data_IF_204712951385
#
_entry.id   IF_204712951385
#
_cell.length_a   1.000
_cell.length_b   1.000
_cell.length_c   1.000
_cell.angle_alpha   90.00
_cell.angle_beta   90.00
_cell.angle_gamma   90.00
#
_symmetry.space_group_name_H-M   'P 1'
#
loop_
_entity.id
_entity.type
_entity.pdbx_description
1 polymer ?
#
# COMPACT_ATOMS: atom_id res chain seq x y z
N UNK A 1 31.42 11.03 -37.74
CA UNK A 1 30.77 11.36 -36.77
C UNK A 1 29.27 11.58 -36.97
N UNK A 2 28.64 10.92 -36.53
CA UNK A 2 26.99 11.14 -36.86
C UNK A 2 26.24 11.03 -35.22
N UNK A 3 26.13 12.26 -34.77
CA UNK A 3 25.28 12.43 -34.08
C UNK A 3 23.34 12.55 -34.11
N UNK A 4 23.42 11.84 -34.04
CA UNK A 4 21.90 11.04 -34.57
C UNK A 4 21.45 12.11 -33.06
N UNK A 5 20.70 13.09 -32.84
CA UNK A 5 19.51 13.00 -31.60
C UNK A 5 18.57 12.95 -32.15
N UNK A 6 18.13 11.94 -31.64
CA UNK A 6 17.10 10.91 -31.54
C UNK A 6 15.89 11.57 -30.58
N UNK A 7 15.19 12.88 -31.01
CA UNK A 7 14.39 13.80 -29.84
C UNK A 7 13.11 12.47 -29.83
N UNK A 8 13.30 11.56 -28.34
CA UNK A 8 12.37 11.07 -28.51
C UNK A 8 11.36 11.48 -27.64
N UNK A 9 10.06 11.10 -27.91
CA UNK A 9 8.95 11.48 -27.38
C UNK A 9 8.65 10.76 -25.78
N UNK A 10 9.00 11.23 -24.76
CA UNK A 10 9.21 10.96 -23.35
C UNK A 10 7.60 10.73 -23.06
N UNK A 11 7.05 10.19 -22.18
CA UNK A 11 5.68 9.97 -21.30
C UNK A 11 5.66 10.54 -20.19
N UNK A 12 4.80 12.22 -20.55
CA UNK A 12 4.42 12.66 -18.94
C UNK A 12 2.87 12.30 -18.83
N UNK A 13 3.14 11.95 -17.44
CA UNK A 13 1.61 11.81 -17.03
C UNK A 13 1.89 12.51 -15.36
N UNK A 14 0.32 13.26 -15.48
CA UNK A 14 0.62 14.04 -14.17
C UNK A 14 -1.42 13.96 -13.40
N UNK A 15 -1.20 14.09 -12.34
CA UNK A 15 -2.16 14.35 -11.31
C UNK A 15 -2.82 15.97 -11.97
N UNK A 16 -4.00 15.74 -11.57
CA UNK A 16 -5.02 16.74 -11.64
C UNK A 16 -4.49 18.02 -10.58
N UNK A 17 -3.19 17.81 -9.70
CA UNK A 17 -2.64 18.87 -9.65
C UNK A 17 -1.37 19.32 -9.88
N UNK A 18 -0.55 18.44 -10.95
CA UNK A 18 0.74 18.59 -11.63
C UNK A 18 1.55 17.62 -10.83
N UNK A 19 0.99 17.02 -9.77
CA UNK A 19 2.29 15.87 -9.61
C UNK A 19 2.33 14.73 -10.74
N UNK A 20 3.90 15.07 -11.00
CA UNK A 20 4.37 13.67 -12.08
C UNK A 20 3.84 12.08 -11.26
N UNK A 21 3.38 11.54 -12.36
CA UNK A 21 2.99 9.91 -12.04
C UNK A 21 4.88 9.40 -11.96
N UNK A 22 5.19 8.76 -11.36
CA UNK A 22 6.87 7.92 -11.35
C UNK A 22 7.01 6.85 -12.78
N UNK A 23 5.91 6.58 -13.57
CA UNK A 23 6.48 5.72 -14.19
C UNK A 23 7.81 5.01 -14.90
N UNK A 24 8.48 5.89 -14.66
CA UNK A 24 10.13 5.57 -14.49
C UNK A 24 10.70 5.42 -13.93
N UNK A 25 10.95 5.85 -12.79
CA UNK A 25 11.35 5.28 -11.49
C UNK A 25 10.82 4.11 -10.86
N UNK A 26 9.31 3.86 -11.29
CA UNK A 26 8.87 2.51 -10.88
C UNK A 26 9.06 1.40 -11.58
N UNK A 27 9.07 1.75 -12.86
CA UNK A 27 9.63 0.90 -13.59
C UNK A 27 11.43 0.30 -13.81
N UNK A 28 12.12 1.57 -13.43
CA UNK A 28 13.63 1.23 -13.10
C UNK A 28 13.94 -0.08 -11.96
N UNK A 29 12.80 0.43 -10.57
CA UNK A 29 12.95 -0.56 -9.54
C UNK A 29 12.84 -1.50 -9.96
N UNK A 30 11.84 -1.84 -10.30
CA UNK A 30 11.58 -2.88 -10.70
C UNK A 30 12.26 -3.81 -11.75
N UNK A 31 13.07 -3.23 -12.31
CA UNK A 31 14.06 -4.13 -13.35
C UNK A 31 15.22 -4.23 -12.32
N UNK A 32 15.31 -3.20 -11.21
CA UNK A 32 16.23 -3.81 -10.18
C UNK A 32 16.02 -4.62 -9.23
N UNK A 33 14.66 -5.20 -9.17
CA UNK A 33 14.47 -5.86 -8.13
C UNK A 33 13.93 -7.39 -8.92
N UNK A 34 13.80 -7.61 -10.56
CA UNK A 34 13.97 -8.46 -10.87
C UNK A 34 15.40 -8.87 -11.10
N UNK A 35 16.25 -8.37 -10.70
CA UNK A 35 17.53 -8.46 -11.20
C UNK A 35 18.01 -9.60 -9.93
N UNK A 36 17.94 -9.09 -8.21
CA UNK A 36 17.50 -9.52 -7.27
C UNK A 36 17.09 -10.97 -7.37
N UNK A 37 16.16 -11.12 -7.90
CA UNK A 37 15.61 -12.31 -8.37
C UNK A 37 16.41 -13.35 -9.49
N UNK A 38 16.72 -12.74 -10.10
CA UNK A 38 17.79 -13.57 -10.74
C UNK A 38 18.88 -14.10 -9.66
N UNK A 39 19.47 -12.93 -9.47
CA UNK A 39 20.20 -13.08 -8.51
C UNK A 39 20.36 -14.40 -7.56
N UNK A 40 19.07 -14.43 -6.91
CA UNK A 40 18.47 -15.70 -6.04
C UNK A 40 18.13 -16.91 -6.43
N UNK A 41 17.69 -17.06 -8.11
CA UNK A 41 18.32 -18.04 -8.83
C UNK A 41 19.48 -18.61 -8.78
N UNK A 42 20.30 -17.87 -9.39
CA UNK A 42 21.84 -18.00 -8.90
C UNK A 42 22.02 -18.72 -7.63
N UNK A 43 22.18 -17.91 -6.61
CA UNK A 43 22.32 -18.74 -5.51
C UNK A 43 21.82 -19.85 -5.30
N UNK A 44 20.41 -20.04 -5.21
CA UNK A 44 20.08 -21.24 -4.66
C UNK A 44 19.39 -21.99 -5.17
N UNK A 45 19.61 -21.99 -6.84
CA UNK A 45 19.40 -22.95 -7.99
C UNK A 45 17.52 -22.99 -7.86
N UNK A 46 16.76 -22.01 -7.45
CA UNK A 46 14.99 -22.70 -7.51
C UNK A 46 14.82 -21.83 -8.67
N UNK A 47 14.01 -22.69 -9.74
CA UNK A 47 13.36 -22.06 -10.98
C UNK A 47 12.40 -20.92 -10.87
N UNK A 48 12.19 -20.92 -9.54
CA UNK A 48 10.65 -20.39 -8.63
C UNK A 48 11.26 -18.58 -9.10
N UNK A 49 12.63 -18.69 -8.49
CA UNK A 49 12.81 -17.09 -8.86
C UNK A 49 13.11 -16.50 -10.06
N UNK A 50 13.76 -16.86 -11.21
CA UNK A 50 13.57 -16.94 -12.40
C UNK A 50 12.31 -16.43 -12.95
N UNK A 51 11.40 -17.63 -13.29
CA UNK A 51 10.37 -16.87 -13.45
C UNK A 51 9.08 -15.70 -13.32
N UNK A 52 9.34 -15.46 -11.25
CA UNK A 52 9.39 -14.17 -11.02
C UNK A 52 10.29 -12.70 -11.46
N UNK A 53 11.94 -12.92 -12.22
CA UNK A 53 12.21 -12.14 -12.57
C UNK A 53 11.81 -11.87 -13.73
N UNK A 54 11.40 -12.93 -14.80
CA UNK A 54 10.95 -12.67 -16.23
C UNK A 54 9.76 -11.93 -16.55
N UNK A 55 8.43 -11.97 -15.36
CA UNK A 55 7.53 -11.16 -15.41
C UNK A 55 7.39 -9.75 -14.61
N UNK A 56 8.47 -9.67 -14.01
CA UNK A 56 9.03 -8.39 -13.76
C UNK A 56 9.69 -7.51 -14.49
N UNK A 57 10.71 -8.09 -15.40
CA UNK A 57 11.07 -7.23 -16.21
C UNK A 57 9.80 -7.45 -17.70
N UNK A 58 8.91 -7.61 -17.59
CA UNK A 58 8.29 -7.39 -18.75
C UNK A 58 6.69 -6.80 -17.83
N UNK A 59 6.87 -6.63 -16.98
CA UNK A 59 6.09 -5.93 -16.31
C UNK A 59 5.89 -4.17 -16.21
N UNK A 60 5.28 -4.15 -16.83
CA UNK A 60 4.61 -2.10 -16.99
C UNK A 60 4.83 -2.14 -18.42
N UNK A 61 5.86 -3.18 -19.31
CA UNK A 61 6.66 -2.64 -20.12
C UNK A 61 6.09 -1.76 -21.06
N UNK A 62 4.98 -2.18 -21.22
CA UNK A 62 3.84 -0.94 -22.61
C UNK A 62 2.71 -0.80 -21.85
N UNK A 63 2.42 0.76 -21.81
CA UNK A 63 1.47 1.07 -20.67
C UNK A 63 0.43 1.64 -22.31
N UNK A 64 -0.74 1.53 -22.10
CA UNK A 64 -1.68 2.16 -23.08
C UNK A 64 -2.80 3.36 -22.55
N UNK A 65 -2.97 4.57 -23.05
CA UNK A 65 -3.55 5.62 -21.92
C UNK A 65 -4.70 5.90 -23.11
N UNK A 66 -5.88 6.36 -22.68
CA UNK A 66 -6.68 7.32 -23.07
C UNK A 66 -7.14 8.28 -22.42
N UNK A 67 -6.18 9.67 -23.77
CA UNK A 67 -6.09 10.99 -23.59
C UNK A 67 -7.68 11.94 -23.62
N UNK A 68 -7.71 12.08 -22.53
CA UNK A 68 -9.21 13.27 -22.52
C UNK A 68 -9.09 14.18 -22.79
N UNK A 69 -9.88 14.65 -24.20
CA UNK A 69 -10.01 15.92 -25.58
C UNK A 69 -9.53 17.03 -24.09
N UNK A 70 -10.07 17.16 -23.46
CA UNK A 70 -11.09 18.57 -22.61
C UNK A 70 -9.63 18.91 -22.23
N UNK A 71 -8.85 18.11 -20.82
CA UNK A 71 -8.22 18.15 -20.25
C UNK A 71 -6.75 17.85 -20.77
N UNK A 72 -6.75 16.97 -21.67
CA UNK A 72 -5.54 16.42 -21.97
C UNK A 72 -4.82 15.45 -21.27
N UNK A 73 -5.50 15.16 -20.21
CA UNK A 73 -4.83 14.14 -18.77
C UNK A 73 -4.93 12.81 -19.23
N UNK A 74 -4.02 12.09 -19.02
CA UNK A 74 -3.81 10.43 -19.25
C UNK A 74 -4.89 9.50 -18.03
N UNK A 75 -5.45 8.73 -18.64
CA UNK A 75 -5.77 7.64 -18.19
C UNK A 75 -5.58 6.15 -18.69
N UNK A 76 -5.13 5.54 -17.61
CA UNK A 76 -4.50 4.37 -18.05
C UNK A 76 -5.46 3.16 -18.63
N UNK A 77 -5.60 2.50 -19.48
CA UNK A 77 -6.78 1.60 -19.66
C UNK A 77 -6.07 0.19 -20.20
N UNK A 78 -4.86 0.73 -20.43
CA UNK A 78 -4.55 -1.18 -20.24
C UNK A 78 -2.74 -1.24 -19.92
N UNK A 79 -2.58 -2.12 -18.99
CA UNK A 79 -0.90 -2.49 -18.82
C UNK A 79 -1.32 -3.79 -18.79
N UNK A 80 0.12 -4.75 -18.50
CA UNK A 80 0.34 -5.82 -18.14
C UNK A 80 1.56 -5.54 -16.45
N UNK A 81 1.01 -5.71 -15.59
CA UNK A 81 1.28 -5.74 -14.36
C UNK A 81 1.82 -7.57 -13.66
N UNK A 82 2.89 -7.52 -13.51
CA UNK A 82 3.23 -9.06 -12.61
C UNK A 82 2.73 -9.54 -11.41
N UNK A 83 2.20 -8.77 -10.85
CA UNK A 83 1.41 -8.92 -9.35
C UNK A 83 2.42 -9.82 -8.70
N UNK A 84 3.94 -9.96 -8.83
CA UNK A 84 4.92 -10.40 -7.58
C UNK A 84 4.64 -9.04 -6.65
N UNK A 85 4.78 -9.84 -5.35
CA UNK A 85 4.33 -8.92 -4.10
C UNK A 85 5.74 -7.95 -4.13
N UNK A 86 7.06 -7.94 -3.92
CA UNK A 86 8.08 -7.20 -4.23
C UNK A 86 8.54 -6.49 -5.46
N UNK A 87 7.53 -6.47 -6.46
CA UNK A 87 7.54 -5.50 -7.68
C UNK A 87 7.43 -4.16 -7.33
N UNK A 88 7.67 -3.17 -7.51
CA UNK A 88 8.06 -2.25 -7.13
C UNK A 88 7.16 -0.94 -7.82
N UNK A 89 6.89 -1.47 -9.15
CA UNK A 89 5.36 -0.97 -10.31
C UNK A 89 4.26 -1.88 -9.62
N UNK A 90 4.12 -2.87 -9.54
CA UNK A 90 2.85 -3.41 -8.40
C UNK A 90 2.38 -2.92 -7.44
N UNK A 91 3.45 -2.83 -6.65
CA UNK A 91 2.75 -2.29 -5.28
C UNK A 91 3.01 -1.37 -5.30
N UNK A 92 3.59 0.08 -5.60
CA UNK A 92 2.40 1.12 -6.39
C UNK A 92 1.08 1.09 -6.72
N UNK A 93 0.95 0.45 -7.78
CA UNK A 93 -0.39 0.23 -7.88
C UNK A 93 -1.36 0.01 -7.23
N UNK A 94 -0.98 -1.20 -6.29
CA UNK A 94 -1.91 -1.59 -4.91
C UNK A 94 -2.06 -0.55 -3.61
N UNK A 95 -0.79 0.21 -3.84
CA UNK A 95 -1.03 1.32 -2.65
C UNK A 95 -2.23 2.34 -2.91
N UNK A 96 -1.91 2.69 -4.80
CA UNK A 96 -2.82 3.67 -5.41
C UNK A 96 -5.19 2.97 -5.01
N UNK A 97 -4.54 2.04 -5.50
CA UNK A 97 -5.84 1.08 -5.30
C UNK A 97 -6.36 0.50 -4.18
N UNK A 98 -5.43 0.36 -2.96
CA UNK A 98 -5.63 0.31 -2.01
C UNK A 98 -6.35 2.02 -0.81
N UNK A 99 -5.70 2.57 -1.52
CA UNK A 99 -6.03 4.17 -0.98
C UNK A 99 -7.45 4.85 -1.36
N UNK A 100 -7.79 4.42 -2.72
CA UNK A 100 -8.65 5.12 -3.54
C UNK A 100 -10.17 3.77 -2.23
N UNK A 101 -9.69 2.65 -2.43
CA UNK A 101 -10.83 1.59 -1.65
C UNK A 101 -11.29 2.24 -0.44
N UNK A 102 -10.26 2.53 0.26
CA UNK A 102 -10.45 3.50 1.82
C UNK A 102 -11.09 4.52 1.85
N UNK A 103 -10.54 5.54 1.04
CA UNK A 103 -11.71 6.92 1.04
C UNK A 103 -12.83 6.77 0.71
N UNK A 104 -13.35 5.92 -0.29
CA UNK A 104 -14.88 5.75 -0.46
C UNK A 104 -15.51 4.58 0.93
N UNK A 105 -14.30 3.95 1.49
CA UNK A 105 -14.65 3.14 2.69
C UNK A 105 -14.95 4.05 4.03
N UNK A 106 -14.39 4.99 3.92
CA UNK A 106 -14.00 5.95 4.69
C UNK A 106 -15.01 6.93 5.15
N UNK A 107 -15.66 7.43 3.75
CA UNK A 107 -16.61 8.41 3.71
C UNK A 107 -18.02 8.09 3.73
N UNK A 108 -18.08 6.86 3.20
CA UNK A 108 -19.51 5.95 3.36
C UNK A 108 -19.58 5.40 5.03
N UNK A 109 -18.27 5.13 5.88
CA UNK A 109 -18.61 4.79 7.19
C UNK A 109 -18.61 5.92 7.86
N UNK A 110 -18.74 7.43 7.37
CA UNK A 110 -18.86 8.57 8.18
C UNK A 110 -20.05 9.20 7.63
N UNK A 111 -20.85 8.90 6.55
CA UNK A 111 -22.10 9.11 6.27
C UNK A 111 -22.86 8.45 7.03
N UNK A 112 -22.78 6.64 7.06
CA UNK A 112 -23.37 5.88 7.56
C UNK A 112 -23.66 5.62 9.22
N UNK A 113 -22.64 5.99 9.64
CA UNK A 113 -22.22 5.32 11.02
C UNK A 113 -21.75 7.08 11.72
N UNK A 114 -21.66 8.15 11.46
CA UNK A 114 -21.21 9.24 12.11
C UNK A 114 -19.95 8.88 12.77
N UNK A 115 -19.10 8.05 12.72
CA UNK A 115 -17.78 7.75 13.62
C UNK A 115 -16.94 8.60 13.75
N UNK A 116 -15.86 8.26 14.34
CA UNK A 116 -14.77 9.21 14.47
C UNK A 116 -13.80 7.65 14.71
N UNK A 117 -12.36 8.21 14.34
CA UNK A 117 -11.44 7.81 13.53
C UNK A 117 -10.12 7.56 14.63
N UNK A 118 -9.60 6.25 14.65
CA UNK A 118 -8.15 6.32 15.74
C UNK A 118 -7.42 5.31 14.63
N UNK A 119 -6.05 5.88 14.81
CA UNK A 119 -4.79 5.28 13.96
C UNK A 119 -4.06 4.68 15.18
N UNK A 120 -4.20 3.46 15.10
CA UNK A 120 -3.71 2.25 15.87
C UNK A 120 -2.27 1.73 15.17
N UNK A 121 -1.17 1.75 15.68
CA UNK A 121 0.32 0.92 15.44
C UNK A 121 0.48 -0.29 16.33
N UNK A 122 0.58 -1.52 15.69
CA UNK A 122 0.82 -2.19 16.74
C UNK A 122 2.23 -3.14 16.43
N UNK A 123 3.21 -3.22 17.47
CA UNK A 123 4.46 -3.38 17.13
C UNK A 123 4.65 -4.84 17.50
N UNK A 124 5.97 -5.74 17.17
CA UNK A 124 6.44 -6.42 17.58
C UNK A 124 8.24 -5.74 18.02
N UNK A 125 8.99 -6.99 18.62
CA UNK A 125 10.72 -6.54 18.92
C UNK A 125 10.81 -6.68 16.92
N UNK A 126 12.62 -6.15 16.59
CA UNK A 126 12.79 -7.11 15.45
C UNK A 126 12.49 -8.43 15.56
N UNK A 127 12.67 -9.12 14.62
CA UNK A 127 12.98 -10.41 14.29
C UNK A 127 14.20 -10.77 13.28
N UNK A 128 14.62 -12.07 12.99
CA UNK A 128 15.49 -12.41 12.36
C UNK A 128 14.69 -12.82 10.73
N UNK A 129 15.75 -13.02 9.69
CA UNK A 129 14.73 -13.21 8.88
C UNK A 129 14.13 -14.60 8.25
N UNK A 130 14.94 -15.46 9.43
CA UNK A 130 14.28 -16.92 9.39
C UNK A 130 12.81 -16.66 10.08
N UNK A 131 12.82 -15.79 11.27
CA UNK A 131 12.01 -15.84 11.99
C UNK A 131 10.35 -15.08 11.56
N UNK A 132 10.91 -14.38 10.07
CA UNK A 132 10.17 -13.30 10.15
C UNK A 132 8.59 -14.09 10.09
N UNK A 133 8.89 -15.48 8.77
CA UNK A 133 7.72 -15.79 8.55
C UNK A 133 6.97 -16.01 9.26
N UNK A 134 6.97 -16.91 10.28
CA UNK A 134 6.55 -17.47 12.13
C UNK A 134 6.08 -16.01 12.32
N UNK A 135 6.54 -15.13 12.57
CA UNK A 135 6.38 -13.62 13.51
C UNK A 135 4.80 -12.83 12.66
N UNK A 136 5.18 -13.34 11.40
CA UNK A 136 4.09 -12.01 11.12
C UNK A 136 2.69 -13.62 11.23
N UNK A 137 2.20 -14.65 11.04
CA UNK A 137 1.54 -15.57 11.24
C UNK A 137 1.09 -15.60 12.87
N UNK A 138 1.83 -15.51 13.72
CA UNK A 138 1.78 -15.35 15.36
C UNK A 138 0.79 -14.11 14.91
N UNK A 139 1.12 -12.78 14.71
CA UNK A 139 0.95 -11.41 14.69
C UNK A 139 -0.42 -11.44 13.81
N UNK A 140 -0.61 -11.99 13.20
CA UNK A 140 -2.19 -12.31 12.42
C UNK A 140 -3.17 -13.31 12.95
N UNK A 141 -2.62 -14.19 14.05
CA UNK A 141 -3.52 -14.76 15.11
C UNK A 141 -3.71 -13.63 16.58
N UNK A 142 -3.01 -12.81 16.72
CA UNK A 142 -2.76 -11.63 17.81
C UNK A 142 -3.93 -10.97 17.75
N UNK A 143 -4.05 -10.35 16.36
CA UNK A 143 -4.63 -9.23 16.02
C UNK A 143 -6.21 -9.96 16.23
N UNK A 144 -6.46 -11.14 15.14
CA UNK A 144 -7.31 -11.95 15.46
C UNK A 144 -7.70 -11.80 16.76
N UNK A 145 -7.02 -12.25 17.83
CA UNK A 145 -7.68 -12.37 19.22
C UNK A 145 -8.01 -11.24 19.93
N UNK A 146 -7.24 -10.09 18.87
CA UNK A 146 -7.40 -8.89 19.88
C UNK A 146 -8.72 -8.19 19.92
N UNK A 147 -8.78 -8.35 18.22
CA UNK A 147 -10.57 -8.11 17.92
C UNK A 147 -11.94 -8.58 18.47
N UNK A 148 -11.36 -9.95 19.28
CA UNK A 148 -12.00 -10.75 19.71
C UNK A 148 -12.50 -10.13 21.75
N UNK A 149 -11.61 -9.52 21.84
CA UNK A 149 -11.61 -9.09 23.33
C UNK A 149 -12.93 -8.47 23.72
N UNK A 150 -13.50 -8.70 24.31
CA UNK A 150 -15.21 -8.03 24.86
C UNK A 150 -14.94 -6.77 24.59
N UNK A 151 -13.77 -6.35 25.26
CA UNK A 151 -13.49 -4.34 25.58
C UNK A 151 -13.36 -3.92 24.19
N UNK A 152 -12.67 -4.61 23.38
CA UNK A 152 -12.35 -3.81 21.86
C UNK A 152 -13.18 -4.20 21.24
N UNK A 153 -14.01 -5.11 21.44
CA UNK A 153 -15.46 -5.41 20.29
C UNK A 153 -16.57 -4.62 20.72
N UNK A 154 -16.88 -4.41 21.93
CA UNK A 154 -17.63 -3.18 22.11
C UNK A 154 -17.22 -1.88 22.19
N UNK A 155 -15.76 -1.50 21.71
CA UNK A 155 -15.40 -0.13 21.53
C UNK A 155 -15.01 0.38 20.05
N UNK A 156 -14.83 -0.86 19.05
CA UNK A 156 -14.65 -0.20 18.06
C UNK A 156 -15.80 -0.98 17.05
N UNK A 157 -16.05 -0.12 16.05
CA UNK A 157 -17.46 -0.60 15.17
C UNK A 157 -16.70 -1.63 13.89
N UNK A 158 -15.56 -1.70 13.81
CA UNK A 158 -14.69 -2.54 12.66
C UNK A 158 -13.32 -1.83 12.57
N UNK A 159 -12.49 -2.45 11.37
CA UNK A 159 -11.17 -2.16 11.39
C UNK A 159 -10.95 -1.82 9.85
N UNK A 160 -10.25 -1.30 9.45
CA UNK A 160 -9.07 -1.99 8.24
C UNK A 160 -7.32 -2.32 9.04
N UNK A 161 -7.06 -3.12 8.49
CA UNK A 161 -5.50 -3.34 8.84
C UNK A 161 -4.77 -3.59 7.85
N UNK A 162 -3.40 -3.20 7.99
CA UNK A 162 -2.38 -3.27 6.83
C UNK A 162 -1.53 -3.75 7.79
N UNK A 163 -0.43 -4.80 7.61
CA UNK A 163 0.98 -5.37 7.90
C UNK A 163 2.24 -4.66 6.87
N UNK A 164 2.85 -3.87 7.65
CA UNK A 164 4.12 -3.24 6.90
C UNK A 164 5.04 -3.91 8.06
N UNK A 165 6.67 -3.89 6.85
CA UNK A 165 7.96 -4.72 7.21
C UNK A 165 9.10 -3.69 7.24
N UNK A 166 9.62 -2.83 8.02
CA UNK A 166 10.67 -2.05 7.77
C UNK A 166 11.86 -3.28 8.20
N UNK A 167 13.09 -2.79 7.67
CA UNK A 167 14.10 -3.51 7.58
C UNK A 167 15.35 -2.58 8.39
N UNK A 168 15.74 -2.66 9.54
CA UNK A 168 17.11 -3.02 10.20
C UNK A 168 18.48 -3.24 9.74
N UNK A 169 18.97 -2.58 8.47
CA UNK A 169 20.07 -3.00 7.87
C UNK A 169 21.36 -3.56 8.39
N UNK A 170 21.39 -2.57 10.06
CA UNK A 170 23.06 -2.94 10.81
C UNK A 170 22.92 -4.04 11.05
N UNK A 171 21.95 -4.37 11.98
CA UNK A 171 21.57 -5.58 12.77
C UNK A 171 21.16 -6.50 11.33
N UNK A 172 20.98 -6.49 10.16
CA UNK A 172 20.03 -7.42 9.74
C UNK A 172 18.72 -8.06 10.14
N UNK A 173 17.98 -6.95 10.97
CA UNK A 173 16.35 -7.81 11.57
C UNK A 173 15.19 -7.29 10.83
N UNK A 174 13.87 -7.58 10.81
CA UNK A 174 13.09 -6.85 10.83
C UNK A 174 12.21 -6.72 11.13
N UNK A 175 11.28 -5.74 11.07
CA UNK A 175 10.73 -5.46 12.18
C UNK A 175 9.08 -5.09 11.77
N UNK A 176 7.72 -6.20 11.69
CA UNK A 176 7.04 -6.12 11.50
C UNK A 176 5.49 -5.53 12.77
N UNK A 177 4.66 -5.02 11.79
CA UNK A 177 4.39 -4.15 12.34
C UNK A 177 2.68 -3.92 11.35
N UNK A 178 1.52 -3.69 12.59
CA UNK A 178 -0.07 -3.34 11.82
C UNK A 178 -0.21 -1.98 11.88
N UNK A 179 -0.90 -1.16 10.60
CA UNK A 179 -1.38 -0.02 10.94
C UNK A 179 -2.84 -0.12 11.02
N UNK A 180 -3.26 0.04 11.42
CA UNK A 180 -5.02 -0.05 11.81
C UNK A 180 -5.42 1.31 11.94
N UNK A 181 -6.67 1.11 11.00
CA UNK A 181 -7.79 2.17 11.45
C UNK A 181 -8.82 1.81 11.79
N UNK A 182 -9.68 2.43 12.41
CA UNK A 182 -9.95 2.01 13.87
C UNK A 182 -11.61 2.95 13.95
N UNK A 183 -12.98 2.88 12.84
CA UNK A 183 -13.81 3.53 13.32
C UNK A 183 -14.50 3.16 14.72
N UNK A 184 -15.13 4.10 15.52
CA UNK A 184 -15.26 4.38 16.85
C UNK A 184 -16.67 4.90 17.01
N UNK A 185 -17.76 5.06 18.15
CA UNK A 185 -18.44 6.09 18.34
C UNK A 185 -17.94 7.49 18.94
N UNK A 186 -18.33 8.86 18.33
CA UNK A 186 -17.73 10.04 18.97
C UNK A 186 -17.67 9.94 20.23
N UNK A 187 -18.87 9.21 21.12
CA UNK A 187 -19.05 9.21 22.68
C UNK A 187 -17.79 7.77 22.89
N UNK A 188 -16.54 7.49 22.17
CA UNK A 188 -15.52 6.88 23.17
C UNK A 188 -14.77 7.71 23.56
N UNK A 189 -14.44 9.01 23.07
CA UNK A 189 -13.13 9.92 23.63
C UNK A 189 -13.95 10.28 25.39
N UNK A 190 -15.18 10.41 25.59
CA UNK A 190 -15.52 10.72 26.97
C UNK A 190 -15.87 9.73 27.48
N UNK A 191 -16.68 8.75 27.12
CA UNK A 191 -17.28 7.57 27.49
C UNK A 191 -16.88 6.63 28.32
N UNK A 192 -17.37 5.65 28.73
CA UNK A 192 -16.63 4.50 29.52
C UNK A 192 -15.99 3.46 28.63
N UNK A 193 -16.52 3.54 27.56
CA UNK A 193 -15.35 2.58 26.29
C UNK A 193 -14.00 3.31 25.60
N UNK A 194 -13.35 4.06 26.26
CA UNK A 194 -12.50 4.78 25.71
C UNK A 194 -11.39 3.47 26.74
N UNK A 195 -10.49 3.35 25.45
CA UNK A 195 -8.82 2.21 25.94
C UNK A 195 -7.75 3.30 25.59
N UNK A 196 -6.83 3.33 26.74
CA UNK A 196 -5.59 4.16 26.58
C UNK A 196 -5.11 3.42 25.91
N UNK A 197 -4.12 3.96 25.83
CA UNK A 197 -2.39 3.78 25.07
C UNK A 197 -1.97 2.34 25.93
N UNK A 198 -2.06 2.22 27.20
CA UNK A 198 -1.24 1.41 28.39
C UNK A 198 -3.00 0.21 28.26
N UNK A 199 -3.65 0.38 27.79
CA UNK A 199 -4.68 -0.82 28.07
C UNK A 199 -4.86 -1.29 26.57
N UNK A 200 -4.62 -0.56 25.35
CA UNK A 200 -3.89 -1.43 24.09
C UNK A 200 -2.70 -2.18 24.15
N UNK A 201 -1.42 -1.32 24.99
CA UNK A 201 -0.07 -2.14 25.17
C UNK A 201 -0.53 -3.68 25.92
N UNK A 202 -1.59 -3.45 26.91
CA UNK A 202 -1.83 -4.32 27.26
C UNK A 202 -2.86 -6.08 26.81
N UNK A 203 -3.55 -5.18 26.30
CA UNK A 203 -4.34 -5.95 25.36
C UNK A 203 -3.86 -6.81 23.89
N UNK A 204 -2.72 -6.06 23.62
CA UNK A 204 -1.77 -6.25 22.85
C UNK A 204 -0.73 -7.36 23.38
N UNK A 205 -0.03 -7.18 24.00
CA UNK A 205 0.92 -8.00 24.62
C UNK A 205 0.00 -9.52 25.33
N UNK A 206 -1.27 -9.09 25.81
CA UNK A 206 -2.17 -10.77 26.01
C UNK A 206 -2.62 -11.27 24.67
N UNK A 207 -2.73 -10.38 23.78
CA UNK A 207 -3.07 -11.36 22.50
C UNK A 207 -1.97 -12.23 22.03
N UNK A 208 -0.86 -11.24 21.89
CA UNK A 208 0.48 -11.95 21.32
C UNK A 208 1.19 -12.98 22.52
N UNK A 209 0.69 -12.93 23.65
CA UNK A 209 1.17 -13.51 24.81
C UNK A 209 3.00 -13.56 24.73
N UNK A 210 3.25 -12.31 24.78
CA UNK A 210 4.81 -11.71 24.67
C UNK A 210 4.86 -11.66 26.21
N UNK A 211 6.46 -12.36 26.51
CA UNK A 211 6.66 -11.77 27.84
C UNK A 211 7.15 -10.33 28.15
N UNK A 212 7.63 -9.38 26.94
CA UNK A 212 7.96 -8.41 26.75
C UNK A 212 6.96 -7.39 26.72
N UNK A 213 6.94 -5.93 27.05
CA UNK A 213 5.98 -4.95 27.11
C UNK A 213 5.96 -4.41 25.19
N UNK A 214 5.39 -4.56 24.26
CA UNK A 214 5.85 -4.16 23.26
C UNK A 214 5.27 -2.56 23.33
N UNK A 215 5.73 -2.02 22.01
CA UNK A 215 5.47 -0.43 21.31
C UNK A 215 4.05 -0.19 20.57
N UNK A 216 3.02 0.01 21.24
CA UNK A 216 1.94 0.32 21.18
C UNK A 216 1.41 1.81 20.66
N UNK A 217 1.29 2.67 19.38
CA UNK A 217 1.13 3.91 19.52
C UNK A 217 -0.20 3.88 18.97
N UNK A 218 -1.13 4.94 19.97
CA UNK A 218 -2.64 4.81 19.18
C UNK A 218 -2.78 6.71 19.30
N UNK A 219 -3.71 7.05 18.45
CA UNK A 219 -3.84 8.48 18.35
C UNK A 219 -5.63 8.45 17.63
N UNK A 220 -6.06 9.66 18.21
CA UNK A 220 -7.10 9.99 17.27
C UNK A 220 -6.75 10.77 16.42
N UNK A 221 -7.35 10.37 14.90
CA UNK A 221 -7.83 10.87 13.60
C UNK A 221 -7.89 12.17 13.74
N UNK A 222 -7.16 13.34 13.35
CA UNK A 222 -7.94 14.74 13.86
C UNK A 222 -8.80 15.16 12.74
N UNK A 223 -10.50 15.51 12.83
CA UNK A 223 -10.89 16.30 11.70
C UNK A 223 -10.74 17.50 12.72
N UNK A 224 -10.30 18.39 11.88
CA UNK A 224 -10.11 19.73 13.29
C UNK A 224 -11.56 20.14 13.21
N UNK A 225 -12.34 20.69 14.63
CA UNK A 225 -13.15 20.98 14.84
C UNK A 225 -13.95 22.64 14.30
N UNK A 226 -14.65 22.95 13.74
CA UNK A 226 -15.54 23.87 13.20
C UNK A 226 -14.65 25.15 13.24
N UNK A 227 -14.10 25.75 12.13
CA UNK A 227 -13.55 27.22 11.59
C UNK A 227 -14.52 28.18 11.20
N UNK A 228 -14.94 29.52 11.62
CA UNK A 228 -15.82 29.95 11.07
C UNK A 228 -15.77 30.10 9.22
N UNK A 229 -16.98 30.12 8.99
CA UNK A 229 -17.34 30.29 7.64
C UNK A 229 -17.05 32.16 7.15
N UNK A 230 -15.53 31.73 6.39
CA UNK A 230 -15.79 32.46 5.31
C UNK A 230 -13.69 32.36 4.78
N UNK A 231 -13.89 32.08 3.26
CA UNK A 231 -13.19 32.00 2.54
C UNK A 231 -12.04 30.66 2.14
N UNK A 232 -12.75 29.29 1.77
CA UNK A 232 -12.26 28.59 0.55
C UNK A 232 -11.61 27.19 1.84
N UNK A 233 -13.13 26.21 1.54
CA UNK A 233 -13.16 25.19 1.27
C UNK A 233 -12.70 24.03 2.46
N UNK A 234 -13.57 24.08 3.60
CA UNK A 234 -13.27 23.31 4.58
C UNK A 234 -13.44 22.08 4.47
N UNK A 235 -14.15 21.76 3.42
CA UNK A 235 -14.51 20.06 3.05
C UNK A 235 -13.04 19.66 2.55
N UNK A 236 -12.04 20.40 1.75
CA UNK A 236 -11.01 19.98 1.20
C UNK A 236 -10.38 19.55 2.97
N UNK A 237 -10.02 20.65 3.86
CA UNK A 237 -8.94 20.16 4.92
C UNK A 237 -9.35 19.27 5.95
N UNK A 238 -10.64 18.73 6.47
CA UNK A 238 -11.73 17.79 6.80
C UNK A 238 -10.98 16.40 6.42
N UNK A 239 -10.84 16.19 4.68
CA UNK A 239 -10.66 15.29 4.53
C UNK A 239 -8.79 14.98 4.38
N UNK A 240 -7.98 16.20 4.19
CA UNK A 240 -6.69 16.11 4.21
C UNK A 240 -6.01 15.11 5.09
N UNK A 241 -6.23 15.38 6.72
CA UNK A 241 -6.04 14.65 7.92
C UNK A 241 -6.72 13.29 7.69
N UNK A 242 -7.63 12.60 7.47
CA UNK A 242 -8.17 11.41 7.18
C UNK A 242 -7.61 10.73 6.08
N UNK A 243 -7.63 11.50 4.90
CA UNK A 243 -6.77 10.68 3.83
C UNK A 243 -5.51 11.09 4.09
N UNK A 244 -4.25 11.88 4.76
CA UNK A 244 -3.34 11.65 5.57
C UNK A 244 -3.62 10.13 6.14
N UNK A 245 -4.15 9.85 7.04
CA UNK A 245 -4.33 8.64 7.93
C UNK A 245 -4.37 6.97 7.12
N UNK A 246 -5.79 7.61 5.91
CA UNK A 246 -5.61 6.68 4.51
C UNK A 246 -4.51 6.68 3.94
N UNK A 247 -4.12 7.43 3.24
CA UNK A 247 -2.88 7.74 2.37
C UNK A 247 -1.95 6.94 3.41
N UNK A 248 -1.30 6.68 4.52
CA UNK A 248 -0.64 6.60 5.65
C UNK A 248 -0.89 4.77 5.79
N UNK A 249 -1.73 4.21 5.84
CA UNK A 249 -2.53 3.06 5.87
C UNK A 249 -2.53 2.72 4.83
N UNK A 250 -2.02 3.01 3.47
CA UNK A 250 -2.50 2.84 2.09
C UNK A 250 -0.98 2.48 1.82
N UNK A 251 -0.04 2.98 2.33
CA UNK A 251 1.63 2.73 2.23
C UNK A 251 1.13 0.96 1.77
N UNK A 252 2.19 0.72 1.00
CA UNK A 252 2.31 -0.91 0.53
C UNK A 252 3.35 -1.33 1.50
N UNK A 253 3.03 -3.11 1.98
CA UNK A 253 3.62 -3.40 3.14
C UNK A 253 5.16 -3.27 3.36
N UNK A 254 5.77 -3.75 1.96
CA UNK A 254 7.24 -2.97 2.38
C UNK A 254 7.50 -1.79 1.16
N UNK A 255 8.35 -0.79 1.66
CA UNK A 255 8.67 0.24 0.94
C UNK A 255 9.92 0.14 -0.08
N UNK A 256 10.06 0.20 -0.94
CA UNK A 256 11.18 -0.43 -2.26
C UNK A 256 12.26 -0.52 -1.63
N UNK A 257 12.91 1.21 -1.08
CA UNK A 257 13.84 1.64 -0.36
C UNK A 257 14.02 0.62 0.34
N UNK A 258 12.97 -0.25 1.57
CA UNK A 258 13.67 -0.93 2.32
C UNK A 258 13.80 -2.20 2.36
N UNK A 259 13.31 -2.44 0.81
CA UNK A 259 14.24 -3.64 0.59
C UNK A 259 15.05 -4.00 0.07
N UNK A 260 15.69 -3.03 -0.81
CA UNK A 260 16.64 -2.98 -1.74
C UNK A 260 17.53 -1.60 -1.59
N UNK A 261 18.66 -1.99 -1.15
CA UNK A 261 19.17 -0.31 -0.87
C UNK A 261 20.14 -0.26 -1.83
N UNK A 262 20.67 0.76 -1.92
CA UNK A 262 21.40 1.43 -3.74
C UNK A 262 20.72 1.04 -4.66
N UNK A 263 21.71 0.69 -6.08
CA UNK A 263 21.12 0.17 -7.27
C UNK A 263 22.03 -1.05 -7.87
N UNK A 264 22.60 -1.83 -6.93
CA UNK A 264 23.15 -2.93 -7.60
C UNK A 264 22.38 -4.01 -6.71
N UNK A 265 22.88 -5.46 -7.36
CA UNK A 265 22.77 -6.66 -6.55
C UNK A 265 23.82 -6.84 -5.46
N UNK A 266 23.19 -7.06 -4.51
CA UNK A 266 24.48 -7.55 -3.29
C UNK A 266 23.78 -8.36 -2.09
N UNK A 267 24.61 -9.67 -2.04
CA UNK A 267 24.30 -10.50 -0.97
C UNK A 267 23.34 -9.95 0.61
N UNK A 268 23.70 -8.80 1.14
CA UNK A 268 22.42 -8.78 1.68
C UNK A 268 21.38 -8.12 1.21
N UNK A 269 21.23 -7.62 -0.15
CA UNK A 269 19.78 -7.11 -0.73
C UNK A 269 19.33 -8.62 -1.07
N UNK A 270 19.94 -9.79 -1.11
CA UNK A 270 19.64 -10.83 -2.01
C UNK A 270 19.09 -11.86 -0.47
N UNK A 271 19.31 -11.69 0.49
CA UNK A 271 19.16 -12.35 1.93
C UNK A 271 17.51 -11.30 2.30
N UNK A 272 17.38 -9.68 2.04
CA UNK A 272 16.05 -8.82 2.24
C UNK A 272 15.05 -9.76 1.07
N UNK A 273 14.92 -9.69 -0.08
CA UNK A 273 14.19 -10.22 -0.87
C UNK A 273 14.15 -11.67 -0.52
N UNK A 274 15.08 -12.79 -0.28
CA UNK A 274 14.54 -13.92 0.19
C UNK A 274 13.66 -14.46 1.39
N UNK A 275 14.25 -13.55 2.23
CA UNK A 275 13.46 -13.21 3.83
C UNK A 275 12.07 -12.68 3.32
N UNK A 276 11.80 -11.71 2.71
CA UNK A 276 10.60 -11.05 2.50
C UNK A 276 9.58 -12.05 1.81
N UNK A 277 10.32 -12.34 0.40
CA UNK A 277 9.28 -12.91 -0.84
C UNK A 277 8.53 -14.31 0.24
N UNK A 278 9.59 -15.04 0.85
CA UNK A 278 9.12 -16.38 1.69
C UNK A 278 7.66 -16.30 2.51
N UNK A 279 8.14 -14.81 3.58
CA UNK A 279 7.79 -14.19 4.75
C UNK A 279 6.36 -13.69 3.86
N UNK A 280 5.71 -13.13 2.93
CA UNK A 280 4.77 -12.39 2.49
C UNK A 280 4.27 -13.34 1.46
N UNK A 281 4.77 -14.30 1.08
CA UNK A 281 3.59 -15.53 0.26
C UNK A 281 2.39 -15.91 0.83
N UNK A 282 1.50 -16.57 -0.07
CA UNK A 282 0.46 -16.50 -0.18
C UNK A 282 -0.24 -16.07 1.07
N UNK A 283 -0.38 -14.80 1.52
CA UNK A 283 -0.94 -14.27 2.88
C UNK A 283 -2.00 -12.85 2.55
N UNK A 284 -2.83 -12.71 2.83
CA UNK A 284 -3.57 -11.11 2.71
C UNK A 284 -3.00 -10.46 3.92
N UNK A 285 -2.20 -9.28 3.03
CA UNK A 285 -1.26 -8.34 3.74
C UNK A 285 -2.45 -7.40 4.48
N UNK A 286 -3.46 -6.85 3.84
CA UNK A 286 -4.48 -6.05 4.50
C UNK A 286 -5.39 -6.62 4.38
N UNK A 287 -6.43 -6.28 5.72
CA UNK A 287 -7.98 -7.00 6.12
C UNK A 287 -9.03 -5.77 6.64
N UNK A 288 -10.07 -6.09 6.14
CA UNK A 288 -11.17 -5.41 6.71
C UNK A 288 -12.11 -6.49 7.92
N UNK A 289 -12.93 -5.83 8.99
CA UNK A 289 -13.69 -5.88 10.00
C UNK A 289 -14.65 -5.09 10.22
N UNK A 290 -15.88 -5.68 10.35
CA UNK A 290 -16.92 -5.40 11.12
C UNK A 290 -17.47 -3.94 9.92
N UNK A 291 -18.05 -3.46 10.55
CA UNK A 291 -19.02 -2.04 9.39
C UNK A 291 -18.13 -1.94 7.95
N UNK A 292 -16.82 -1.96 8.29
CA UNK A 292 -15.74 -1.66 6.87
C UNK A 292 -15.65 -2.42 6.15
N UNK A 293 -15.77 -4.17 6.10
CA UNK A 293 -16.49 -4.91 5.36
C UNK A 293 -17.75 -4.73 5.31
N UNK A 294 -18.24 -4.60 5.60
CA UNK A 294 -19.63 -4.61 5.09
C UNK A 294 -19.66 -3.59 4.39
N UNK A 295 -18.97 -2.21 4.51
CA UNK A 295 -19.43 -1.35 3.73
C UNK A 295 -18.20 -1.43 1.78
N UNK A 296 -17.33 -2.23 2.16
CA UNK A 296 -16.40 -2.79 1.07
C UNK A 296 -17.50 -3.64 0.07
N UNK A 297 -18.08 -4.47 0.80
CA UNK A 297 -19.23 -5.65 -0.15
C UNK A 297 -20.31 -4.65 -0.37
N UNK A 298 -20.66 -3.30 0.16
CA UNK A 298 -22.30 -2.77 -0.39
C UNK A 298 -21.39 -1.83 -1.66
N UNK A 299 -19.92 -1.46 -1.52
CA UNK A 299 -19.51 -0.83 -2.72
C UNK A 299 -19.28 -1.23 -3.36
N UNK A 300 -19.14 -3.13 -3.46
CA UNK A 300 -19.10 -4.03 -4.63
C UNK A 300 -17.63 -3.61 -5.30
N UNK A 301 -16.57 -3.13 -3.94
CA UNK A 301 -15.34 -3.05 -4.36
C UNK A 301 -13.79 -4.44 -5.15
N UNK A 302 -13.25 -4.62 -5.78
CA UNK A 302 -12.43 -5.38 -6.47
C UNK A 302 -11.67 -5.53 -5.19
N UNK A 303 -10.93 -7.08 -5.47
CA UNK A 303 -9.60 -6.83 -4.87
C UNK A 303 -8.13 -6.31 -4.84
N UNK A 304 -8.30 -5.17 -3.62
CA UNK A 304 -7.20 -4.45 -4.23
C UNK A 304 -5.52 -5.11 -3.91
N UNK A 305 -5.80 -6.17 -3.22
CA UNK A 305 -4.05 -7.00 -3.79
C UNK A 305 -4.10 -8.01 -4.65
N UNK A 306 -4.96 -8.60 -5.07
CA UNK A 306 -4.78 -9.81 -6.30
C UNK A 306 -5.54 -8.97 -7.42
N UNK A 307 -6.24 -8.14 -7.33
CA UNK A 307 -7.11 -7.78 -8.70
C UNK A 307 -6.78 -6.80 -9.52
N UNK A 308 -7.44 -6.04 -9.97
CA UNK A 308 -6.74 -5.48 -11.46
C UNK A 308 -5.91 -4.36 -10.77
N UNK A 309 -4.73 -4.13 -11.47
CA UNK A 309 -4.12 -2.75 -11.27
C UNK A 309 -3.99 -1.36 -12.30
N UNK A 310 -5.00 -1.55 -13.56
CA UNK A 310 -5.14 -1.05 -14.60
C UNK A 310 -6.28 0.19 -14.13
N UNK A 311 -7.45 -0.53 -13.78
CA UNK A 311 -8.41 0.35 -13.06
C UNK A 311 -8.19 1.03 -11.70
N UNK A 312 -7.76 1.96 -11.28
CA UNK A 312 -7.60 2.15 -9.90
C UNK A 312 -9.15 2.66 -9.51
N UNK A 313 -9.69 4.06 -9.84
CA UNK A 313 -11.15 3.98 -9.45
C UNK A 313 -11.99 2.93 -10.17
N UNK A 314 -13.36 2.60 -9.52
CA UNK A 314 -14.14 1.33 -9.64
C UNK A 314 -15.23 2.54 -10.54
N UNK A 315 -15.40 3.81 -10.60
CA UNK A 315 -16.36 4.20 -11.80
C UNK A 315 -16.21 3.97 -13.03
N UNK A 316 -17.11 3.33 -13.70
CA UNK A 316 -17.40 3.03 -15.09
C UNK A 316 -17.13 4.72 -15.86
N UNK A 317 -16.62 5.31 -16.89
CA UNK A 317 -16.15 6.28 -16.97
C UNK A 317 -16.49 6.69 -18.88
N UNK A 318 -17.23 7.68 -19.19
CA UNK A 318 -17.64 7.52 -20.70
C UNK A 318 -16.63 8.21 -21.61
N UNK A 319 -15.09 8.21 -21.01
CA UNK A 319 -14.09 9.02 -21.97
C UNK A 319 -14.09 7.93 -23.15
N UNK A 320 -15.17 7.17 -23.18
CA UNK A 320 -14.80 6.22 -24.45
C UNK A 320 -15.07 6.70 -25.69
N UNK A 321 -15.78 8.07 -25.93
CA UNK A 321 -16.70 8.20 -26.86
C UNK A 321 -15.88 9.09 -28.15
N UNK A 322 -14.53 9.69 -27.27
CA UNK A 322 -13.53 11.09 -28.48
C UNK A 322 -12.39 10.86 -27.56
N UNK A 323 -11.61 9.74 -26.63
CA UNK A 323 -10.52 9.52 -26.33
C UNK A 323 -9.28 9.10 -27.30
N UNK A 324 -7.83 10.41 -27.34
CA UNK A 324 -7.14 9.68 -28.22
C UNK A 324 -6.22 8.65 -27.77
N UNK A 325 -5.68 7.42 -28.60
CA UNK A 325 -5.03 6.63 -27.69
C UNK A 325 -3.23 6.83 -27.48
N UNK A 326 -2.99 6.88 -26.69
CA UNK A 326 -1.35 6.97 -26.53
C UNK A 326 -0.66 5.68 -25.69
N UNK A 327 0.37 5.29 -26.31
CA UNK A 327 0.69 3.78 -26.18
C UNK A 327 2.45 4.40 -26.04
N UNK A 328 2.68 3.87 -25.13
CA UNK A 328 3.95 4.52 -24.00
C UNK A 328 4.54 3.12 -24.25
N UNK A 329 5.83 2.85 -24.42
CA UNK A 329 7.30 1.62 -24.45
C UNK A 329 8.31 1.75 -23.31
N UNK A 330 8.69 0.95 -22.79
CA UNK A 330 9.79 1.00 -22.12
C UNK A 330 11.05 0.67 -22.97
N UNK A 331 12.09 1.45 -22.86
CA UNK A 331 13.18 1.51 -23.47
C UNK A 331 14.04 1.34 -23.13
N UNK A 332 14.94 -0.07 -23.06
CA UNK A 332 15.85 -0.53 -21.84
C UNK A 332 17.26 0.52 -21.92
N UNK A 333 17.32 0.50 -23.12
CA UNK A 333 18.92 1.78 -23.04
C UNK A 333 18.81 2.77 -22.50
N UNK A 334 17.95 3.73 -22.75
CA UNK A 334 17.31 4.85 -22.72
C UNK A 334 16.66 5.05 -21.03
N UNK A 335 16.00 3.92 -20.33
CA UNK A 335 15.50 3.48 -19.10
C UNK A 335 14.34 4.99 -19.45
N UNK A 336 13.65 4.67 -20.02
CA UNK A 336 12.44 5.74 -19.91
C UNK A 336 11.50 5.00 -21.13
N UNK A 337 9.83 5.63 -20.63
CA UNK A 337 8.95 5.41 -21.71
C UNK A 337 8.79 6.46 -22.56
N UNK A 338 9.07 5.92 -23.74
CA UNK A 338 8.87 6.52 -25.58
C UNK A 338 7.61 6.23 -25.43
N UNK A 339 6.94 7.70 -26.18
CA UNK A 339 5.22 7.58 -27.15
C UNK A 339 5.73 7.14 -28.29
N UNK A 340 5.35 5.98 -28.83
CA UNK A 340 4.85 5.91 -30.27
C UNK A 340 3.59 7.07 -31.35
#
# INVERSE_FOLDING_TARGET
MYSSESNYNILVDETATGKKRDWKGKKSRSDLMAKHYEGLKERIGAPYYSKKAKRMFECAEQLSFKRDPETGRLKLYQAYFCKVRLCPMCAWRRSLKIAYHNKLIVEEANRQYHCAWLFLTLTVRNVEGGELRQTISDMMKGFNRLMKYKRVDTAVLGYFRALEITKNHEENTYHPHFHVLLPVKKSYFTGKLYISQKDWTSLWKKAMKLDYTPIVHIQRVKGKAKIDAEQIESEVREAIEEQKAVLEISKYPVKDTDVVRGNKVTEDNLDTVYYLDDALSARRLIGYGGILKEIHKELNLGDAEDGDLVKIEEEDDEVANGAFEVMAYWHPGIKNYIIK
#
